data_IF_792553878475
#
_entry.id   IF_792553878475
#
_cell.length_a   1.000
_cell.length_b   1.000
_cell.length_c   1.000
_cell.angle_alpha   90.00
_cell.angle_beta   90.00
_cell.angle_gamma   90.00
#
_symmetry.space_group_name_H-M   'P 1'
#
loop_
_entity.id
_entity.type
_entity.pdbx_description
1 polymer ?
#
# COMPACT_ATOMS: atom_id res chain seq x y z
N UNK A 1 -36.65 -13.59 8.01
CA UNK A 1 -35.41 -12.24 8.20
C UNK A 1 -34.50 -12.79 9.27
N UNK A 2 -33.66 -13.88 9.49
CA UNK A 2 -32.89 -13.55 10.36
C UNK A 2 -32.58 -12.59 10.99
N UNK A 3 -32.83 -12.05 13.02
CA UNK A 3 -32.44 -11.30 13.72
C UNK A 3 -30.75 -11.22 13.47
N UNK A 4 -30.42 -10.24 13.28
CA UNK A 4 -28.42 -10.04 13.25
C UNK A 4 -28.40 -9.98 15.23
N UNK A 5 -27.23 -10.92 15.20
CA UNK A 5 -26.73 -10.86 16.63
C UNK A 5 -25.97 -9.93 16.84
N UNK A 6 -26.41 -8.52 17.72
CA UNK A 6 -25.83 -7.40 17.87
C UNK A 6 -24.19 -7.88 19.09
N UNK A 7 -24.70 -8.73 19.82
CA UNK A 7 -23.15 -9.05 19.73
C UNK A 7 -22.12 -9.66 19.31
N UNK A 8 -22.46 -10.51 18.29
CA UNK A 8 -21.43 -10.91 17.50
C UNK A 8 -20.89 -9.59 16.56
N UNK A 9 -21.66 -8.68 16.32
CA UNK A 9 -20.85 -6.80 15.38
C UNK A 9 -20.31 -6.27 16.45
N UNK A 10 -20.63 -6.53 17.43
CA UNK A 10 -19.95 -5.15 18.95
C UNK A 10 -18.70 -5.60 19.67
N UNK A 11 -18.53 -7.08 19.25
CA UNK A 11 -17.42 -8.60 19.93
C UNK A 11 -16.59 -8.07 18.78
N UNK A 12 -16.79 -7.96 17.50
CA UNK A 12 -15.76 -8.23 16.21
C UNK A 12 -14.61 -7.74 16.33
N UNK A 13 -13.80 -8.49 16.66
CA UNK A 13 -11.79 -7.86 16.88
C UNK A 13 -12.06 -6.87 15.93
N UNK A 14 -11.72 -5.81 15.83
CA UNK A 14 -11.15 -4.40 14.79
C UNK A 14 -9.49 -4.54 14.71
N UNK A 15 -9.13 -5.13 14.10
CA UNK A 15 -7.51 -5.22 13.95
C UNK A 15 -7.39 -4.18 13.23
N UNK A 16 -6.64 -3.10 13.96
CA UNK A 16 -6.24 -2.03 13.25
C UNK A 16 -4.91 -2.28 13.28
N UNK A 17 -4.18 -2.92 11.84
CA UNK A 17 -2.87 -3.36 11.39
C UNK A 17 -1.82 -2.05 11.55
N UNK A 18 -0.56 -2.01 12.04
CA UNK A 18 -0.11 -0.49 11.75
C UNK A 18 0.47 -0.32 10.49
N UNK A 19 0.32 0.37 9.91
CA UNK A 19 0.56 0.67 8.30
C UNK A 19 2.38 0.13 8.45
N UNK A 20 2.71 0.16 6.98
CA UNK A 20 3.71 -0.67 6.94
C UNK A 20 5.11 0.32 7.24
N UNK A 21 4.83 1.36 6.87
CA UNK A 21 6.43 2.19 6.93
C UNK A 21 6.62 2.41 8.42
N UNK A 22 5.44 2.08 9.19
CA UNK A 22 6.08 2.43 10.92
C UNK A 22 6.41 0.98 11.47
N UNK A 23 6.20 -0.03 10.85
CA UNK A 23 6.12 -1.40 11.78
C UNK A 23 8.35 -1.21 12.17
N UNK A 24 9.09 -1.18 11.15
CA UNK A 24 10.51 -0.66 11.82
C UNK A 24 10.97 1.03 12.37
N UNK A 25 10.62 1.08 13.57
CA UNK A 25 11.79 1.86 14.58
C UNK A 25 13.57 2.18 13.89
N UNK A 26 13.50 2.99 13.08
CA UNK A 26 14.62 3.47 12.75
C UNK A 26 15.12 5.16 13.92
N UNK A 27 16.26 4.54 14.52
CA UNK A 27 16.29 5.89 15.64
C UNK A 27 17.18 7.04 14.41
N UNK A 28 17.63 6.87 13.76
CA UNK A 28 18.21 8.10 12.84
C UNK A 28 17.23 7.41 11.08
N UNK A 29 16.71 8.54 10.36
CA UNK A 29 16.48 8.90 9.22
C UNK A 29 17.46 9.29 8.13
N UNK A 30 18.54 8.67 8.37
CA UNK A 30 20.11 8.77 7.34
C UNK A 30 19.48 9.50 5.94
N UNK A 31 19.77 10.33 4.99
CA UNK A 31 18.85 10.65 3.81
C UNK A 31 19.70 8.80 3.67
N UNK A 32 18.56 8.71 2.20
CA UNK A 32 18.38 7.32 1.91
C UNK A 32 18.93 7.86 0.10
N UNK A 33 20.21 7.30 0.18
CA UNK A 33 20.85 7.69 -1.00
C UNK A 33 19.72 7.08 -2.73
N UNK A 34 19.40 7.68 -3.30
CA UNK A 34 18.56 7.24 -4.01
C UNK A 34 18.90 5.93 -5.25
N UNK A 35 18.21 4.99 -4.99
CA UNK A 35 18.66 3.71 -5.73
C UNK A 35 18.37 3.62 -7.21
N UNK A 36 19.13 3.03 -8.38
CA UNK A 36 17.94 3.21 -9.77
C UNK A 36 18.95 1.39 -9.98
N UNK A 37 18.31 0.33 -9.91
CA UNK A 37 18.44 -0.92 -10.04
C UNK A 37 17.34 -1.07 -11.30
N UNK A 38 17.80 -2.13 -12.72
CA UNK A 38 16.69 -2.25 -13.31
C UNK A 38 15.91 -3.58 -13.12
N UNK A 39 16.71 -4.34 -12.16
CA UNK A 39 16.07 -5.13 -11.31
C UNK A 39 15.71 -5.37 -9.98
N UNK A 40 16.33 -4.67 -9.09
CA UNK A 40 16.21 -4.45 -7.81
C UNK A 40 15.10 -2.88 -7.62
N UNK A 41 15.11 -2.61 -8.39
CA UNK A 41 13.86 -0.87 -8.31
C UNK A 41 14.52 -0.39 -8.28
N UNK A 42 13.90 1.47 -8.15
CA UNK A 42 14.07 2.27 -8.11
C UNK A 42 13.66 3.12 -6.95
N UNK A 43 13.97 3.82 -6.27
CA UNK A 43 13.35 4.94 -5.46
C UNK A 43 12.91 6.11 -6.09
N UNK A 44 11.48 6.00 -6.11
CA UNK A 44 10.54 6.98 -7.08
C UNK A 44 10.40 7.80 -5.84
N UNK A 45 10.25 9.19 -6.19
CA UNK A 45 9.84 10.23 -5.19
C UNK A 45 8.21 10.45 -5.24
N UNK A 46 8.06 10.54 -3.42
CA UNK A 46 7.28 10.62 -2.96
C UNK A 46 6.26 8.83 -3.07
N UNK A 47 7.07 7.99 -2.89
CA UNK A 47 6.93 6.08 -2.53
C UNK A 47 7.73 5.56 -1.55
N UNK A 48 7.35 4.99 -0.58
CA UNK A 48 7.88 4.48 0.64
C UNK A 48 8.68 3.57 0.19
N UNK A 49 8.17 2.64 -0.83
CA UNK A 49 8.46 1.29 -1.19
C UNK A 49 9.44 2.20 -2.48
N UNK A 50 10.45 0.81 -2.81
CA UNK A 50 11.15 0.83 -3.86
C UNK A 50 9.91 0.41 -5.36
N UNK A 51 9.60 0.99 -6.16
CA UNK A 51 9.22 0.75 -7.56
C UNK A 51 9.81 0.21 -8.34
N UNK A 52 9.42 -1.39 -8.60
CA UNK A 52 10.18 -1.95 -10.23
C UNK A 52 9.47 -2.27 -11.24
N UNK A 53 8.34 -1.37 -12.06
CA UNK A 53 7.47 -1.52 -12.76
C UNK A 53 7.83 -2.44 -13.51
N UNK A 54 9.15 -2.69 -14.52
CA UNK A 54 9.71 -3.32 -15.71
C UNK A 54 10.39 -5.17 -14.94
N UNK A 55 10.19 -5.29 -13.33
CA UNK A 55 10.27 -6.64 -13.04
C UNK A 55 9.12 -7.22 -12.93
N UNK A 56 8.08 -6.31 -12.49
CA UNK A 56 6.40 -6.58 -12.25
C UNK A 56 5.83 -7.08 -13.62
N UNK A 57 6.10 -6.49 -14.72
CA UNK A 57 5.99 -6.34 -15.97
C UNK A 57 6.42 -7.94 -16.46
N UNK A 58 7.66 -7.83 -16.15
CA UNK A 58 8.56 -9.59 -17.02
C UNK A 58 7.90 -10.65 -15.76
N UNK A 59 7.46 -10.39 -14.86
CA UNK A 59 6.90 -11.34 -13.90
C UNK A 59 5.11 -11.96 -14.39
N UNK A 60 4.71 -11.14 -15.21
CA UNK A 60 3.60 -10.95 -15.90
C UNK A 60 2.14 -10.43 -15.38
N UNK A 61 2.80 -8.92 -15.43
CA UNK A 61 1.38 -8.45 -14.79
C UNK A 61 1.23 -7.01 -15.58
N UNK A 62 0.05 -6.89 -16.08
CA UNK A 62 -0.23 -6.05 -17.70
C UNK A 62 0.32 -4.68 -17.17
N UNK A 63 1.12 -3.64 -17.90
CA UNK A 63 1.65 -2.92 -17.27
C UNK A 63 0.37 -1.25 -17.26
N UNK A 64 -0.91 -1.49 -17.65
CA UNK A 64 -2.20 -0.99 -17.27
C UNK A 64 -2.33 -0.99 -16.22
N UNK A 65 -2.82 -2.40 -15.68
CA UNK A 65 -3.36 -2.80 -14.25
C UNK A 65 -2.23 -2.43 -13.28
N UNK A 66 -0.61 -1.76 -13.55
CA UNK A 66 0.04 -1.65 -12.58
C UNK A 66 -0.47 -0.18 -12.29
N UNK A 67 -0.89 0.47 -13.50
CA UNK A 67 -0.85 2.31 -13.65
C UNK A 67 -1.94 2.70 -13.04
N UNK A 68 -3.25 1.70 -12.89
CA UNK A 68 -4.50 1.61 -12.44
C UNK A 68 -4.55 1.56 -10.96
N UNK A 69 -3.75 0.28 -10.46
CA UNK A 69 -3.49 0.50 -9.12
C UNK A 69 -2.70 1.11 -8.88
N UNK A 70 -1.39 1.79 -9.12
CA UNK A 70 -1.17 3.00 -8.82
C UNK A 70 -1.83 4.64 -8.98
N UNK A 71 -2.65 4.33 -9.58
CA UNK A 71 -3.59 5.92 -9.55
C UNK A 71 -4.16 5.73 -8.47
N UNK A 72 -4.77 4.71 -7.91
CA UNK A 72 -6.20 4.64 -6.68
C UNK A 72 -4.67 4.53 -5.61
N UNK A 73 -4.07 4.14 -5.49
CA UNK A 73 -3.05 4.76 -4.14
C UNK A 73 -2.87 6.33 -4.27
N UNK A 74 -2.40 6.75 -5.20
CA UNK A 74 -2.26 8.25 -5.33
C UNK A 74 -3.30 9.20 -5.30
N UNK A 75 -4.32 8.82 -5.73
CA UNK A 75 -5.58 9.79 -6.07
C UNK A 75 -6.44 9.31 -4.67
N UNK A 76 -6.28 8.76 -3.40
CA UNK A 76 -7.01 8.42 -2.14
C UNK A 76 -7.08 9.46 -1.38
N UNK A 77 -8.13 10.00 -0.85
CA UNK A 77 -8.01 10.94 0.22
C UNK A 77 -7.85 10.55 1.81
N UNK A 78 -7.92 9.43 2.07
CA UNK A 78 -7.23 8.59 3.37
C UNK A 78 -6.19 9.10 3.62
N UNK A 79 -6.06 9.21 5.32
CA UNK A 79 -5.26 9.48 6.33
C UNK A 79 -3.76 8.83 5.58
N UNK A 80 -3.01 9.17 5.70
CA UNK A 80 -1.37 8.63 5.68
C UNK A 80 -0.69 8.38 7.04
N UNK A 81 0.34 7.46 7.13
CA UNK A 81 1.28 7.55 7.96
C UNK A 81 2.14 8.70 7.74
N UNK A 82 2.21 9.22 6.57
CA UNK A 82 3.22 10.24 5.99
C UNK A 82 2.85 10.84 4.91
N UNK A 83 2.30 12.19 4.59
CA UNK A 83 1.43 12.58 3.63
C UNK A 83 2.31 12.96 2.23
N UNK A 84 3.81 12.79 2.28
CA UNK A 84 4.35 13.13 1.44
C UNK A 84 4.61 11.31 0.63
N UNK A 85 4.25 10.71 1.07
CA UNK A 85 4.49 9.35 0.88
C UNK A 85 3.42 8.72 0.28
N UNK A 86 2.83 8.66 -1.03
CA UNK A 86 1.46 8.19 -1.28
C UNK A 86 1.43 6.07 -1.08
N UNK A 87 2.23 5.60 -0.85
CA UNK A 87 1.68 4.06 -0.41
C UNK A 87 1.56 4.14 1.06
N UNK A 88 1.61 5.18 1.60
CA UNK A 88 1.08 4.81 3.50
C UNK A 88 -0.09 5.04 3.89
N UNK A 89 -1.55 5.05 3.14
CA UNK A 89 -2.42 4.54 3.43
C UNK A 89 -2.63 3.96 4.36
N UNK A 90 -3.65 4.46 5.94
CA UNK A 90 -3.67 3.98 6.73
C UNK A 90 -4.72 2.97 6.70
N UNK A 91 -4.40 1.62 7.14
CA UNK A 91 -5.24 0.37 7.20
C UNK A 91 -5.53 0.08 6.69
N UNK A 92 -6.51 -1.11 5.89
CA UNK A 92 -7.14 -2.02 5.13
C UNK A 92 -8.06 -1.64 4.42
N UNK A 93 -7.98 -0.60 3.30
CA UNK A 93 -9.39 0.07 2.97
C UNK A 93 -8.67 0.47 1.19
N UNK A 94 -9.25 1.21 0.33
CA UNK A 94 -9.61 1.97 -0.41
C UNK A 94 -7.71 3.11 -0.75
N UNK A 95 -6.83 3.16 -1.30
CA UNK A 95 -5.90 3.38 -1.52
C UNK A 95 -4.45 2.97 -0.85
N UNK A 96 -4.99 1.85 0.07
CA UNK A 96 -3.67 1.10 1.18
C UNK A 96 -2.95 0.04 -0.30
N UNK A 97 -2.17 0.11 0.41
CA UNK A 97 -1.18 -0.21 -0.95
C UNK A 97 -1.13 -2.02 -1.16
N UNK A 98 -1.88 -2.99 -0.06
CA UNK A 98 -2.15 -4.29 -0.28
C UNK A 98 -3.52 -4.41 -0.49
N UNK A 99 -4.43 -3.35 0.14
CA UNK A 99 -5.69 -3.60 -0.58
C UNK A 99 -6.19 -3.05 -1.70
N UNK A 100 -5.33 -2.35 -2.85
CA UNK A 100 -5.47 -2.29 -3.94
C UNK A 100 -4.93 -3.59 -4.85
N UNK A 101 -4.07 -3.60 -4.51
CA UNK A 101 -3.14 -4.83 -5.09
C UNK A 101 -3.73 -5.93 -5.23
N UNK A 102 -4.51 -6.65 -3.76
CA UNK A 102 -5.10 -7.66 -3.20
C UNK A 102 -6.81 -7.56 -4.15
N UNK A 103 -6.88 -6.36 -3.63
CA UNK A 103 -8.66 -6.30 -4.79
C UNK A 103 -8.39 -6.02 -6.18
N UNK A 104 -7.20 -5.75 -6.92
CA UNK A 104 -6.60 -6.18 -8.58
C UNK A 104 -6.70 -7.54 -8.92
N UNK A 105 -6.21 -8.67 -7.86
CA UNK A 105 -5.80 -9.29 -8.06
C UNK A 105 -7.48 -10.65 -7.97
N UNK A 106 -8.53 -9.95 -7.44
CA UNK A 106 -10.00 -10.48 -7.15
C UNK A 106 -10.54 -10.07 -8.70
N UNK A 107 -9.95 -9.43 -9.28
CA UNK A 107 -10.56 -8.57 -10.78
C UNK A 107 -9.96 -10.11 -12.23
#
# INVERSE_FOLDING_TARGET
>A
MTQANLSETLFKPRFKHPETSTLVRRFSHGAQLPVQSALDGKTIPHWYRMINRLMWIWRGIDPREILDVQARIVMSDAERTDDDLYDTVIGYRGGNWIYEWATQAMV
#
